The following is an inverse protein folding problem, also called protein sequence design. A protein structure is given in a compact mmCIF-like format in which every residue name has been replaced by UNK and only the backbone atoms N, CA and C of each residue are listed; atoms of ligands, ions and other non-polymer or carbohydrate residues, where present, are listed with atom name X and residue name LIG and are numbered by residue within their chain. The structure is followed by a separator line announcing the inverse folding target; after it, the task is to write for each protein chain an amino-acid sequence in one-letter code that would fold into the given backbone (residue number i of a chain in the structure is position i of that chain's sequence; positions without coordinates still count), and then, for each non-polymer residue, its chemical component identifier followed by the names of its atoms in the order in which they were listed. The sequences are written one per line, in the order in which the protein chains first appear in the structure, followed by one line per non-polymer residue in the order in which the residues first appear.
data_IF_761446508747
#
_entry.id   IF_761446508747
#
_cell.length_a   1.000
_cell.length_b   1.000
_cell.length_c   1.000
_cell.angle_alpha   90.00
_cell.angle_beta   90.00
_cell.angle_gamma   90.00
#
_symmetry.space_group_name_H-M   'P 1'
#
loop_
_entity.id
_entity.type
_entity.pdbx_description
1 polymer ?
#
# COMPACT_ATOMS: atom_id res chain seq x y z
N UNK A 1 -20.14 29.94 7.81
CA UNK A 1 -20.00 31.49 8.63
C UNK A 1 -20.89 31.78 9.74
N UNK A 2 -22.19 31.98 9.10
CA UNK A 2 -23.51 32.29 10.33
C UNK A 2 -23.82 31.43 11.34
N UNK A 3 -23.71 30.21 11.22
CA UNK A 3 -23.80 29.34 12.19
C UNK A 3 -23.05 29.58 13.43
N UNK A 4 -21.28 29.71 13.15
CA UNK A 4 -20.43 30.43 13.55
C UNK A 4 -20.53 31.36 14.53
N UNK A 5 -21.20 32.35 14.09
CA UNK A 5 -21.70 33.32 14.75
C UNK A 5 -22.89 33.66 15.57
N UNK A 6 -23.97 32.86 15.45
CA UNK A 6 -25.30 32.30 15.88
C UNK A 6 -24.55 31.71 17.58
N UNK A 7 -23.65 30.41 17.36
CA UNK A 7 -23.28 29.80 18.33
C UNK A 7 -22.47 30.97 19.22
N UNK A 8 -21.45 31.61 18.91
CA UNK A 8 -20.80 32.71 19.67
C UNK A 8 -21.41 33.64 20.43
N UNK A 9 -22.81 34.03 19.30
CA UNK A 9 -23.80 34.67 20.30
C UNK A 9 -24.39 34.33 21.46
N UNK A 10 -25.20 32.86 21.41
CA UNK A 10 -25.62 32.12 22.21
C UNK A 10 -24.61 31.81 23.47
N UNK A 11 -23.54 31.66 23.41
CA UNK A 11 -22.58 31.13 24.41
C UNK A 11 -22.08 33.20 25.00
N UNK A 12 -22.41 33.95 24.35
CA UNK A 12 -21.86 34.93 24.86
C UNK A 12 -23.33 35.55 25.62
N UNK A 13 -24.64 35.30 25.85
CA UNK A 13 -25.71 35.38 26.23
C UNK A 13 -26.15 34.31 27.28
N UNK A 14 -25.57 32.75 27.52
CA UNK A 14 -25.31 31.88 28.57
C UNK A 14 -23.81 32.59 29.81
N UNK A 15 -23.13 33.48 29.30
CA UNK A 15 -22.07 33.32 30.18
C UNK A 15 -22.62 35.06 30.61
N UNK A 16 -23.32 35.33 29.97
CA UNK A 16 -24.22 37.21 31.37
C UNK A 16 -24.94 36.25 32.20
N UNK A 17 -25.75 35.35 31.81
CA UNK A 17 -26.75 35.33 32.53
C UNK A 17 -25.95 34.32 33.74
N UNK A 18 -24.96 33.54 33.77
CA UNK A 18 -24.27 32.99 34.71
C UNK A 18 -23.51 34.30 35.40
N UNK A 19 -23.02 34.95 34.84
CA UNK A 19 -22.54 36.12 35.57
C UNK A 19 -23.41 36.74 36.72
N UNK A 20 -24.32 36.88 36.08
CA UNK A 20 -25.90 37.94 36.40
C UNK A 20 -26.55 37.07 37.81
N UNK A 21 -26.84 35.63 37.73
CA UNK A 21 -27.21 35.18 39.08
C UNK A 21 -26.40 35.17 39.99
N UNK A 22 -24.98 34.60 39.84
CA UNK A 22 -24.12 34.54 40.81
C UNK A 22 -23.96 35.48 41.28
N UNK A 23 -23.47 37.04 40.93
CA UNK A 23 -23.78 38.56 41.41
C UNK A 23 -25.08 38.58 42.33
N UNK A 24 -26.16 37.76 42.37
CA UNK A 24 -27.41 37.93 42.98
C UNK A 24 -27.00 37.08 44.41
N UNK A 25 -26.39 36.67 43.95
CA UNK A 25 -26.28 35.94 45.64
C UNK A 25 -24.64 36.42 46.38
N UNK A 26 -23.81 37.62 46.20
CA UNK A 26 -22.71 37.93 47.09
C UNK A 26 -23.08 38.99 47.69
N UNK A 27 -23.12 38.99 49.08
CA UNK A 27 -23.71 40.13 50.22
C UNK A 27 -22.93 41.07 50.19
N UNK A 28 -21.30 41.44 49.51
CA UNK A 28 -20.77 42.57 49.24
C UNK A 28 -19.45 42.27 48.24
N UNK A 29 -19.61 42.53 46.72
CA UNK A 29 -18.89 41.94 45.92
C UNK A 29 -17.79 43.45 45.93
N UNK A 30 -16.64 43.49 46.61
CA UNK A 30 -15.09 43.78 45.88
C UNK A 30 -15.24 43.72 44.29
N UNK A 31 -14.98 45.12 43.55
CA UNK A 31 -15.09 44.54 42.41
C UNK A 31 -13.52 43.86 41.57
N UNK A 32 -12.30 43.97 42.28
CA UNK A 32 -11.50 43.16 42.44
C UNK A 32 -11.39 41.47 42.34
N UNK A 33 -12.09 41.26 43.57
CA UNK A 33 -12.73 39.67 43.79
C UNK A 33 -13.38 39.44 42.67
N UNK A 34 -14.30 40.32 42.39
CA UNK A 34 -15.60 39.68 41.17
C UNK A 34 -14.87 39.07 39.68
N UNK A 35 -14.29 40.84 39.61
CA UNK A 35 -12.95 39.82 37.98
C UNK A 35 -12.20 39.22 37.91
N UNK A 36 -10.97 38.61 38.94
CA UNK A 36 -10.36 37.48 39.66
C UNK A 36 -11.33 36.17 39.04
N UNK A 37 -12.50 36.31 39.38
CA UNK A 37 -13.05 35.36 39.57
C UNK A 37 -13.88 34.82 38.73
N UNK A 38 -14.44 35.89 37.66
CA UNK A 38 -14.81 35.89 36.80
C UNK A 38 -14.29 35.54 35.46
N UNK A 39 -12.64 35.87 35.83
CA UNK A 39 -12.08 35.31 34.41
C UNK A 39 -11.25 33.97 34.96
N UNK A 40 -11.35 33.52 35.57
CA UNK A 40 -11.02 32.43 36.19
C UNK A 40 -11.99 31.27 35.60
N UNK A 41 -13.27 31.61 36.00
CA UNK A 41 -14.41 30.57 34.97
C UNK A 41 -14.67 30.79 34.16
N UNK A 42 -14.20 31.63 33.54
CA UNK A 42 -14.19 32.24 32.01
C UNK A 42 -12.80 31.34 31.24
N UNK A 43 -11.90 31.52 32.10
CA UNK A 43 -10.38 30.23 31.06
C UNK A 43 -10.72 28.84 31.45
N UNK A 44 -11.89 28.85 32.41
CA UNK A 44 -11.77 27.19 32.28
C UNK A 44 -13.19 26.70 31.67
N UNK A 45 -14.11 27.49 31.29
CA UNK A 45 -14.72 27.53 30.36
C UNK A 45 -14.09 27.40 28.89
N UNK A 46 -13.36 27.91 29.10
CA UNK A 46 -12.70 28.34 27.25
C UNK A 46 -11.91 26.88 27.28
N UNK A 47 -10.84 26.27 28.35
CA UNK A 47 -10.09 25.02 28.38
C UNK A 47 -11.26 24.04 27.93
N UNK A 48 -12.18 23.52 28.64
CA UNK A 48 -13.17 22.74 28.31
C UNK A 48 -13.74 23.05 26.55
N UNK A 49 -13.76 23.94 26.40
CA UNK A 49 -14.20 23.81 24.79
C UNK A 49 -13.06 24.15 23.63
N UNK A 50 -12.25 24.38 24.25
CA UNK A 50 -10.76 23.98 23.45
C UNK A 50 -10.89 21.95 23.53
N UNK A 51 -10.78 22.03 24.54
CA UNK A 51 -10.60 20.73 25.23
C UNK A 51 -11.37 19.74 23.75
N UNK A 52 -12.72 20.34 23.93
CA UNK A 52 -13.86 19.68 23.44
C UNK A 52 -13.85 19.81 21.54
N UNK A 53 -13.15 20.91 20.75
CA UNK A 53 -12.51 21.31 19.93
C UNK A 53 -11.95 20.12 19.22
N UNK A 54 -10.74 20.13 20.23
CA UNK A 54 -9.55 19.39 19.59
C UNK A 54 -10.02 17.63 20.05
N UNK A 55 -10.86 17.52 20.55
CA UNK A 55 -11.68 16.36 19.94
C UNK A 55 -11.91 15.85 19.02
N UNK A 56 -13.02 17.06 18.43
CA UNK A 56 -13.75 16.85 17.22
C UNK A 56 -12.92 16.75 15.98
N UNK A 57 -11.84 17.69 16.18
CA UNK A 57 -10.84 17.98 15.36
C UNK A 57 -9.88 16.36 14.79
N UNK A 58 -9.65 15.80 16.23
CA UNK A 58 -8.44 14.21 16.41
C UNK A 58 -10.25 13.56 15.30
N UNK A 59 -11.32 13.22 15.77
CA UNK A 59 -11.86 12.24 14.82
C UNK A 59 -12.42 12.29 13.50
N UNK A 60 -12.63 14.00 13.41
CA UNK A 60 -12.39 14.37 12.11
C UNK A 60 -11.00 13.91 11.06
N UNK A 61 -9.93 13.88 11.92
CA UNK A 61 -8.60 13.52 11.52
C UNK A 61 -8.73 12.13 10.74
N UNK A 62 -9.17 11.22 12.04
CA UNK A 62 -9.16 10.26 12.06
C UNK A 62 -10.17 9.33 10.93
N UNK A 63 -11.12 10.40 10.71
CA UNK A 63 -12.23 10.15 9.52
C UNK A 63 -11.73 10.35 8.21
N UNK A 64 -10.87 11.23 7.60
CA UNK A 64 -10.03 11.81 7.11
C UNK A 64 -9.05 10.65 6.49
N UNK A 65 -8.42 10.19 7.73
CA UNK A 65 -6.94 9.11 7.30
C UNK A 65 -7.92 8.04 6.55
N UNK A 66 -9.04 7.49 7.23
CA UNK A 66 -9.56 6.22 6.77
C UNK A 66 -10.53 6.46 5.74
N UNK A 67 -10.97 7.80 5.31
CA UNK A 67 -11.63 7.91 3.76
C UNK A 67 -10.56 7.70 2.86
N UNK A 68 -9.25 8.39 3.09
CA UNK A 68 -8.01 8.39 2.05
C UNK A 68 -7.32 7.06 1.90
N UNK A 69 -7.74 6.47 3.16
CA UNK A 69 -7.25 5.08 3.24
C UNK A 69 -8.14 4.18 2.23
N UNK A 70 -8.44 4.48 1.17
CA UNK A 70 -9.34 3.64 0.32
C UNK A 70 -8.72 2.18 0.21
N UNK A 71 -9.61 0.92 0.83
CA UNK A 71 -8.70 -0.62 0.66
C UNK A 71 -8.40 -0.46 -0.99
N UNK A 72 -7.50 -1.04 -0.94
CA UNK A 72 -6.54 -1.79 -2.21
C UNK A 72 -6.98 -2.91 -2.72
N UNK A 73 -8.61 -2.41 -3.85
CA UNK A 73 -9.11 -3.87 -4.65
C UNK A 73 -8.11 -4.33 -5.60
N UNK A 74 -7.57 -5.47 -5.50
CA UNK A 74 -6.37 -6.32 -6.27
C UNK A 74 -7.10 -6.95 -6.96
N UNK A 75 -6.37 -6.92 -8.01
CA UNK A 75 -6.82 -8.01 -9.56
C UNK A 75 -7.10 -9.14 -9.33
N UNK A 76 -8.11 -10.17 -9.44
CA UNK A 76 -8.53 -11.27 -9.57
C UNK A 76 -8.25 -11.92 -10.51
N UNK A 77 -6.81 -12.82 -11.09
CA UNK A 77 -6.58 -13.57 -12.14
C UNK A 77 -8.05 -14.94 -12.34
N UNK A 78 -8.01 -14.54 -13.62
CA UNK A 78 -9.21 -15.92 -14.39
C UNK A 78 -8.65 -17.06 -14.40
N UNK A 79 -9.45 -18.18 -13.67
CA UNK A 79 -9.12 -19.90 -13.62
C UNK A 79 -8.66 -19.77 -15.21
N UNK A 80 -8.76 -19.50 -16.36
CA UNK A 80 -8.76 -19.85 -17.66
C UNK A 80 -7.08 -19.40 -17.67
N UNK A 81 -6.82 -18.03 -17.07
CA UNK A 81 -5.14 -17.55 -16.98
C UNK A 81 -4.14 -18.81 -16.11
N UNK A 82 -4.80 -18.82 -15.33
CA UNK A 82 -3.78 -19.79 -14.31
C UNK A 82 -3.88 -21.28 -15.21
N UNK A 83 -4.47 -21.43 -15.68
CA UNK A 83 -4.27 -23.07 -16.18
C UNK A 83 -3.97 -22.67 -17.72
N UNK A 84 -3.55 -21.73 -18.18
CA UNK A 84 -2.63 -21.72 -19.51
C UNK A 84 -1.40 -21.60 -18.68
N UNK A 85 -0.95 -20.66 -17.57
CA UNK A 85 0.59 -21.14 -16.83
C UNK A 85 1.07 -21.40 -16.57
N UNK A 86 0.03 -22.87 -15.98
CA UNK A 86 0.52 -24.55 -15.63
C UNK A 86 0.76 -25.67 -16.63
N UNK A 87 -0.44 -25.28 -17.60
CA UNK A 87 -0.41 -25.83 -19.06
C UNK A 87 1.26 -25.47 -19.96
N UNK A 88 1.32 -24.81 -19.59
CA UNK A 88 3.00 -24.25 -20.04
C UNK A 88 4.19 -24.96 -19.97
N UNK A 89 3.96 -25.44 -18.50
CA UNK A 89 5.40 -25.77 -18.15
C UNK A 89 4.96 -27.49 -17.70
N UNK A 90 4.12 -28.08 -18.02
CA UNK A 90 3.37 -29.49 -17.72
C UNK A 90 4.03 -30.50 -18.25
N UNK A 91 4.78 -29.97 -19.50
CA UNK A 91 5.73 -31.36 -19.52
C UNK A 91 7.11 -31.30 -19.42
N UNK A 92 7.28 -30.26 -18.22
CA UNK A 92 8.61 -30.44 -17.65
C UNK A 92 8.47 -30.60 -16.39
N UNK A 93 7.27 -31.15 -15.77
CA UNK A 93 6.83 -31.43 -14.01
C UNK A 93 6.87 -33.08 -14.33
N UNK A 94 8.03 -33.57 -13.06
CA UNK A 94 7.96 -34.97 -12.54
C UNK A 94 6.33 -35.39 -12.42
N UNK A 95 6.44 -37.15 -12.75
CA UNK A 95 5.57 -37.84 -12.62
C UNK A 95 5.12 -37.55 -11.35
N UNK A 96 3.51 -37.14 -10.91
CA UNK A 96 2.99 -37.56 -9.39
C UNK A 96 3.08 -35.88 -9.03
N UNK A 97 3.47 -35.14 -9.76
CA UNK A 97 3.64 -33.53 -9.07
C UNK A 97 2.65 -32.89 -10.32
N UNK A 98 2.15 -31.81 -8.87
CA UNK A 98 1.58 -30.71 -9.89
C UNK A 98 2.13 -29.25 -9.65
N UNK A 99 1.72 -28.88 -10.46
CA UNK A 99 2.20 -27.10 -10.90
C UNK A 99 1.48 -26.22 -9.83
N UNK A 100 1.84 -25.69 -9.03
CA UNK A 100 1.33 -24.64 -7.71
C UNK A 100 1.33 -23.22 -8.66
N UNK A 101 0.56 -22.72 -8.62
CA UNK A 101 0.02 -21.21 -9.06
C UNK A 101 -0.47 -20.71 -8.37
N UNK A 102 0.31 -19.60 -7.66
CA UNK A 102 -0.30 -17.80 -7.01
C UNK A 102 -0.13 -17.20 -6.83
N UNK A 103 -1.03 -15.94 -6.19
CA UNK A 103 -0.38 -14.27 -6.22
C UNK A 103 0.61 -14.20 -4.91
N UNK A 104 1.36 -14.51 -5.04
CA UNK A 104 1.89 -14.16 -3.57
C UNK A 104 2.62 -12.47 -3.29
N UNK A 105 3.13 -12.06 -2.71
CA UNK A 105 3.56 -11.57 -2.09
C UNK A 105 5.24 -11.51 -0.96
N UNK A 106 6.26 -10.13 -1.66
CA UNK A 106 7.82 -10.40 -1.10
C UNK A 106 7.58 -10.55 0.18
N UNK A 107 8.62 -11.02 1.25
CA UNK A 107 8.38 -10.62 2.70
C UNK A 107 9.00 -9.79 2.51
N UNK A 108 10.32 -8.71 1.86
CA UNK A 108 10.44 -7.59 2.23
C UNK A 108 9.34 -6.44 2.49
N UNK A 109 9.32 -6.13 4.24
CA UNK A 109 8.54 -5.19 4.60
C UNK A 109 8.52 -3.70 4.12
N UNK A 110 9.46 -3.61 3.37
CA UNK A 110 9.48 -2.25 3.32
C UNK A 110 9.15 -1.92 1.25
N UNK A 111 9.63 -3.24 0.49
CA UNK A 111 9.22 -3.20 -0.64
C UNK A 111 8.48 -4.75 -0.72
N UNK A 112 7.38 -4.24 -0.50
CA UNK A 112 6.38 -5.98 -0.85
C UNK A 112 5.45 -6.40 -2.55
N UNK A 113 6.63 -6.46 -3.18
CA UNK A 113 6.43 -6.64 -4.76
C UNK A 113 5.84 -7.56 -4.44
N UNK A 114 4.69 -7.59 -5.27
CA UNK A 114 3.34 -8.66 -5.97
C UNK A 114 4.37 -9.64 -6.76
N UNK A 115 3.85 -11.07 -7.11
CA UNK A 115 4.03 -11.62 -7.86
C UNK A 115 3.21 -13.08 -8.33
N UNK A 116 3.01 -13.40 -9.75
CA UNK A 116 2.73 -14.82 -9.75
C UNK A 116 3.78 -15.99 -9.73
N UNK A 117 3.76 -16.32 -8.74
CA UNK A 117 4.40 -17.79 -8.27
C UNK A 117 3.79 -18.94 -9.07
N UNK A 118 4.97 -19.27 -10.46
CA UNK A 118 4.43 -20.84 -10.64
C UNK A 118 5.57 -21.98 -10.55
N UNK A 119 5.25 -22.55 -9.67
CA UNK A 119 6.14 -24.14 -8.91
C UNK A 119 5.99 -25.31 -9.24
N UNK A 120 6.48 -26.17 -9.68
CA UNK A 120 7.02 -27.37 -9.90
C UNK A 120 8.02 -27.94 -9.52
N UNK A 121 8.09 -29.50 -9.60
CA UNK A 121 8.99 -30.38 -9.31
C UNK A 121 9.24 -30.65 -10.68
N UNK A 122 10.66 -30.81 -11.63
CA UNK A 122 10.98 -31.02 -12.63
C UNK A 122 11.32 -32.47 -12.95
N UNK A 123 10.94 -32.86 -14.06
CA UNK A 123 10.88 -34.12 -14.10
C UNK A 123 12.57 -34.83 -14.99
N UNK A 124 13.58 -33.87 -15.06
CA UNK A 124 14.97 -34.07 -15.40
C UNK A 124 15.47 -32.76 -14.71
N UNK A 125 17.07 -32.42 -14.76
CA UNK A 125 17.59 -31.80 -14.55
C UNK A 125 17.73 -30.84 -15.84
N UNK A 126 17.26 -29.60 -16.06
CA UNK A 126 17.25 -28.36 -17.18
C UNK A 126 18.26 -27.95 -16.76
N UNK A 127 19.39 -27.07 -17.85
CA UNK A 127 20.09 -26.46 -17.95
C UNK A 127 19.38 -24.64 -17.75
N UNK A 128 19.83 -23.84 -17.26
CA UNK A 128 19.37 -22.54 -17.26
C UNK A 128 18.85 -22.20 -18.34
N UNK A 129 19.47 -22.41 -19.39
CA UNK A 129 18.88 -21.44 -20.90
C UNK A 129 17.38 -22.19 -21.32
N UNK A 130 17.19 -23.12 -20.62
CA UNK A 130 15.80 -23.83 -20.67
C UNK A 130 14.62 -22.96 -19.72
N UNK A 131 15.28 -22.96 -18.54
CA UNK A 131 14.50 -22.49 -17.23
C UNK A 131 14.17 -20.98 -17.90
N UNK A 132 15.17 -20.17 -18.37
CA UNK A 132 15.36 -19.06 -18.70
C UNK A 132 14.07 -18.20 -20.11
N UNK A 133 14.33 -20.01 -20.94
CA UNK A 133 13.10 -20.03 -22.23
C UNK A 133 11.38 -20.17 -21.54
N UNK A 134 11.27 -21.05 -20.77
CA UNK A 134 10.02 -21.14 -19.82
C UNK A 134 9.55 -19.60 -19.42
N UNK A 135 10.93 -18.94 -18.35
CA UNK A 135 9.81 -17.52 -18.10
C UNK A 135 9.86 -16.64 -18.82
N UNK A 136 10.51 -16.92 -19.89
CA UNK A 136 10.43 -15.57 -20.92
C UNK A 136 9.20 -16.33 -22.07
N UNK A 137 8.97 -17.73 -21.77
CA UNK A 137 7.52 -17.83 -22.20
C UNK A 137 5.93 -17.40 -21.61
N UNK A 138 6.66 -17.54 -20.38
CA UNK A 138 5.28 -17.54 -19.39
C UNK A 138 5.12 -16.14 -19.36
N UNK A 139 6.10 -14.98 -18.96
CA UNK A 139 6.76 -13.39 -19.18
C UNK A 139 5.34 -13.12 -20.56
N UNK A 140 5.80 -13.52 -21.79
CA UNK A 140 5.09 -13.29 -22.62
C UNK A 140 3.57 -13.75 -22.72
N UNK A 141 3.10 -14.75 -22.24
CA UNK A 141 1.77 -14.91 -22.02
C UNK A 141 1.25 -13.78 -20.75
N UNK A 142 1.83 -13.67 -19.91
CA UNK A 142 1.09 -12.20 -18.96
C UNK A 142 0.85 -11.13 -19.95
N UNK A 143 2.12 -10.58 -20.44
CA UNK A 143 2.30 -9.83 -21.34
C UNK A 143 1.03 -9.83 -22.38
N UNK A 144 0.81 -10.82 -22.73
CA UNK A 144 -0.89 -10.82 -23.70
C UNK A 144 -2.22 -11.07 -22.56
N UNK A 145 -2.06 -11.40 -21.54
CA UNK A 145 -3.46 -11.18 -20.85
C UNK A 145 -3.67 -10.07 -20.42
N UNK A 146 -2.38 -8.94 -20.25
CA UNK A 146 -2.58 -7.32 -19.62
C UNK A 146 -2.56 -7.13 -20.97
N UNK A 147 -2.27 -6.97 -22.14
CA UNK A 147 -2.23 -6.13 -23.41
C UNK A 147 -4.06 -6.41 -23.82
N UNK A 148 -4.66 -7.62 -23.61
CA UNK A 148 -6.09 -7.97 -24.23
C UNK A 148 -7.40 -7.16 -22.91
N UNK A 149 -6.09 -6.73 -21.99
CA UNK A 149 -7.10 -6.04 -20.88
C UNK A 149 -7.52 -4.65 -20.82
N UNK A 150 -5.78 -4.19 -21.22
CA UNK A 150 -6.09 -2.61 -21.04
C UNK A 150 -4.77 -2.38 -20.01
N UNK A 151 -4.40 -3.75 -19.43
CA UNK A 151 -3.15 -3.29 -17.78
C UNK A 151 -2.18 -2.64 -18.25
N UNK A 152 -2.24 -1.21 -17.94
CA UNK A 152 -0.74 0.06 -17.99
C UNK A 152 0.35 -0.86 -17.07
N UNK A 153 0.24 -2.31 -16.57
CA UNK A 153 1.06 -2.69 -15.19
C UNK A 153 2.58 -2.75 -15.98
N UNK A 154 3.39 -2.48 -14.90
CA UNK A 154 4.94 -2.94 -14.94
C UNK A 154 5.17 -4.21 -14.33
N UNK A 155 6.36 -4.94 -15.09
CA UNK A 155 6.31 -6.65 -14.77
C UNK A 155 7.48 -6.75 -15.48
N UNK A 156 8.43 -7.85 -14.97
CA UNK A 156 9.45 -8.45 -14.99
C UNK A 156 9.06 -10.40 -14.46
N UNK A 157 10.17 -10.87 -14.79
CA UNK A 157 9.95 -12.01 -14.85
C UNK A 157 11.66 -12.76 -14.23
N UNK A 158 11.43 -12.69 -12.57
CA UNK A 158 13.01 -13.86 -12.66
C UNK A 158 12.40 -15.67 -12.60
N UNK A 159 13.25 -16.15 -12.43
CA UNK A 159 13.29 -18.07 -11.58
C UNK A 159 14.42 -17.77 -10.76
N UNK A 160 13.76 -18.78 -9.75
CA UNK A 160 14.53 -20.06 -8.96
C UNK A 160 15.10 -21.17 -9.22
N UNK A 161 15.86 -21.74 -9.22
CA UNK A 161 16.23 -23.18 -9.45
C UNK A 161 16.89 -23.58 -8.25
N UNK A 162 16.50 -25.02 -7.99
CA UNK A 162 16.93 -25.44 -6.61
C UNK A 162 16.85 -27.42 -6.65
N UNK A 163 17.92 -27.58 -6.96
CA UNK A 163 17.49 -28.90 -7.25
C UNK A 163 17.04 -29.31 -8.16
N UNK A 164 15.93 -29.58 -7.84
CA UNK A 164 14.69 -30.05 -9.49
C UNK A 164 13.56 -28.80 -9.35
N UNK A 165 13.63 -28.01 -7.98
CA UNK A 165 12.32 -27.50 -8.06
C UNK A 165 12.47 -26.20 -8.86
N UNK A 166 11.91 -25.44 -9.24
CA UNK A 166 11.17 -24.68 -10.36
C UNK A 166 10.27 -24.07 -9.99
N UNK A 167 10.75 -22.40 -9.55
CA UNK A 167 10.05 -21.60 -9.21
C UNK A 167 9.90 -19.75 -10.23
N UNK A 168 9.31 -20.23 -11.39
CA UNK A 168 9.21 -19.11 -11.73
C UNK A 168 8.44 -18.09 -11.21
N UNK A 169 8.77 -16.28 -11.04
CA UNK A 169 7.87 -15.62 -10.30
C UNK A 169 7.91 -14.27 -11.26
N UNK A 170 6.76 -14.04 -11.94
CA UNK A 170 6.11 -12.61 -12.52
C UNK A 170 5.79 -11.85 -11.78
N UNK A 171 6.94 -10.91 -11.77
CA UNK A 171 6.49 -9.45 -11.03
C UNK A 171 5.62 -8.97 -11.33
N UNK A 172 5.16 -8.05 -10.75
CA UNK A 172 3.96 -7.09 -11.43
C UNK A 172 3.58 -5.41 -10.19
N UNK A 173 4.09 -4.58 -11.43
CA UNK A 173 2.91 -3.48 -10.34
C UNK A 173 1.62 -3.14 -10.43
N UNK A 174 0.62 -3.24 -10.04
CA UNK A 174 -1.07 -3.04 -10.27
C UNK A 174 -1.21 -1.14 -10.12
N UNK A 175 -0.41 -1.03 -9.13
CA UNK A 175 -1.02 0.53 -9.01
C UNK A 175 0.60 1.19 -9.01
N UNK A 176 0.32 2.53 -9.62
CA UNK A 176 1.63 3.34 -9.43
C UNK A 176 2.73 3.42 -8.33
N UNK A 177 2.28 3.16 -7.26
CA UNK A 177 3.34 3.17 -5.73
C UNK A 177 3.70 2.12 -5.62
N UNK A 178 3.35 0.97 -6.00
CA UNK A 178 3.83 -0.14 -6.20
C UNK A 178 5.02 -0.46 -7.29
N UNK A 179 5.43 0.89 -8.82
CA UNK A 179 6.44 0.75 -9.06
C UNK A 179 7.82 0.74 -8.43
N UNK A 180 8.28 1.66 -7.52
CA UNK A 180 9.07 1.72 -6.70
C UNK A 180 9.54 0.00 -5.86
N UNK A 181 8.37 -0.74 -5.36
CA UNK A 181 8.71 -2.08 -5.22
C UNK A 181 8.94 -2.84 -6.38
N UNK A 182 8.62 -2.76 -7.40
CA UNK A 182 8.87 -3.74 -8.15
C UNK A 182 10.18 -3.53 -8.77
N UNK A 183 10.66 -2.20 -9.06
CA UNK A 183 12.04 -1.51 -9.39
C UNK A 183 13.38 -2.04 -8.48
N UNK A 184 12.56 -1.76 -6.90
CA UNK A 184 13.57 -2.65 -5.70
C UNK A 184 13.92 -3.75 -6.33
N UNK A 185 12.87 -4.83 -6.53
CA UNK A 185 13.01 -6.23 -6.47
C UNK A 185 13.75 -6.34 -7.49
N UNK A 186 13.70 -5.67 -8.89
CA UNK A 186 14.78 -5.73 -10.07
C UNK A 186 15.85 -5.74 -9.76
N UNK A 187 16.13 -4.69 -9.26
CA UNK A 187 17.42 -4.38 -9.05
C UNK A 187 18.28 -5.37 -8.04
N UNK A 188 17.80 -5.83 -6.82
CA UNK A 188 17.80 -7.32 -6.01
C UNK A 188 17.79 -8.23 -6.70
N UNK A 189 17.40 -8.88 -7.84
CA UNK A 189 17.23 -9.95 -8.44
C UNK A 189 18.58 -9.95 -9.27
N UNK A 190 18.86 -9.15 -9.79
CA UNK A 190 19.55 -8.54 -11.01
C UNK A 190 20.95 -8.89 -9.90
N UNK A 191 21.28 -8.15 -8.94
CA UNK A 191 22.15 -8.37 -8.05
C UNK A 191 22.36 -9.96 -7.54
N UNK A 192 21.35 -10.73 -7.07
CA UNK A 192 21.63 -12.20 -6.84
C UNK A 192 21.64 -12.92 -7.74
N UNK A 193 21.46 -12.74 -9.34
CA UNK A 193 21.62 -13.24 -10.73
C UNK A 193 22.69 -14.15 -10.02
N UNK A 194 22.68 -15.77 -9.93
CA UNK A 194 23.85 -16.42 -9.94
C UNK A 194 23.47 -17.75 -10.95
N UNK A 195 24.75 -18.01 -12.05
CA UNK A 195 24.42 -19.30 -12.13
C UNK A 195 23.97 -20.34 -11.73
N UNK A 196 23.01 -21.22 -12.59
CA UNK A 196 22.99 -22.55 -12.36
C UNK A 196 21.68 -22.27 -10.61
N UNK A 197 21.83 -21.44 -10.14
CA UNK A 197 20.56 -20.85 -9.29
C UNK A 197 19.58 -20.34 -9.30
N UNK A 198 19.98 -18.50 -9.82
CA UNK A 198 18.93 -18.16 -9.96
C UNK A 198 19.32 -16.68 -11.40
N UNK A 199 17.76 -16.83 -12.02
CA UNK A 199 18.29 -15.49 -13.09
C UNK A 199 17.03 -14.61 -13.59
N UNK A 200 17.29 -13.72 -13.84
CA UNK A 200 16.14 -12.44 -14.61
C UNK A 200 16.45 -12.44 -15.46
N UNK A 201 15.06 -12.40 -16.70
CA UNK A 201 15.19 -12.17 -17.75
C UNK A 201 15.42 -10.93 -17.97
N UNK A 202 16.34 -10.33 -18.14
CA UNK A 202 16.58 -8.55 -18.58
C UNK A 202 15.69 -8.42 -19.65
N UNK A 203 15.05 -6.89 -19.65
CA UNK A 203 14.19 -6.13 -20.68
C UNK A 203 15.03 -4.77 -20.57
N UNK A 204 15.02 -4.97 -21.88
CA UNK A 204 15.89 -3.59 -22.30
C UNK A 204 14.76 -2.24 -22.62
N UNK A 205 13.75 -2.51 -22.32
CA UNK A 205 13.27 -0.90 -22.01
C UNK A 205 12.90 -0.77 -20.54
N UNK A 206 13.24 -1.63 -19.76
CA UNK A 206 12.64 -1.91 -18.04
C UNK A 206 14.37 -1.67 -17.80
N UNK A 207 15.09 -1.96 -18.11
CA UNK A 207 16.56 -1.59 -18.04
C UNK A 207 16.82 -0.18 -17.91
N UNK A 208 16.37 0.58 -19.73
CA UNK A 208 16.79 2.16 -19.88
C UNK A 208 15.80 2.72 -18.74
N UNK A 209 14.51 2.34 -18.29
CA UNK A 209 13.65 3.00 -17.75
C UNK A 209 14.32 3.25 -16.02
N UNK A 210 15.64 2.09 -15.56
CA UNK A 210 16.10 2.42 -14.15
C UNK A 210 17.41 3.13 -14.58
N UNK A 211 18.11 2.90 -15.50
CA UNK A 211 19.44 3.97 -15.51
C UNK A 211 18.76 5.87 -15.20
N UNK A 212 17.35 6.10 -16.38
CA UNK A 212 17.98 7.51 -16.02
C UNK A 212 17.47 7.79 -14.38
N UNK A 213 17.11 6.89 -13.45
CA UNK A 213 16.63 7.58 -12.65
C UNK A 213 18.38 7.54 -11.82
N UNK A 214 19.42 7.07 -11.94
CA UNK A 214 20.70 7.33 -11.23
C UNK A 214 20.92 8.36 -11.45
N UNK A 215 21.06 9.16 -13.01
CA UNK A 215 21.27 10.21 -13.35
C UNK A 215 20.87 11.51 -12.63
N UNK A 216 19.73 11.64 -12.00
CA UNK A 216 18.95 12.48 -10.94
C UNK A 216 19.78 12.42 -9.59
N UNK A 217 20.81 11.88 -9.37
CA UNK A 217 20.89 11.95 -7.91
C UNK A 217 22.32 13.03 -7.77
#
# INVERSE_FOLDING_TARGET
METLKGILVILGVLIIALCIEKLRHMDEPSTEALTVYAMNDFLEILKGIWKSFLGLLKGIWKFILHYFNKTKIYHLFEESFEIKLKNTVSNYVATGFEVDCSVDVDQDKDYPARFISIRFTANQDYPEKDIANMAALELKQFRQYMAARNFPWKNFVSFIHYNRDINIKLYFAEFPEEEAYLQHRYKVEKADASPNVCGVITDDDLDRELEDIDDEG
#
